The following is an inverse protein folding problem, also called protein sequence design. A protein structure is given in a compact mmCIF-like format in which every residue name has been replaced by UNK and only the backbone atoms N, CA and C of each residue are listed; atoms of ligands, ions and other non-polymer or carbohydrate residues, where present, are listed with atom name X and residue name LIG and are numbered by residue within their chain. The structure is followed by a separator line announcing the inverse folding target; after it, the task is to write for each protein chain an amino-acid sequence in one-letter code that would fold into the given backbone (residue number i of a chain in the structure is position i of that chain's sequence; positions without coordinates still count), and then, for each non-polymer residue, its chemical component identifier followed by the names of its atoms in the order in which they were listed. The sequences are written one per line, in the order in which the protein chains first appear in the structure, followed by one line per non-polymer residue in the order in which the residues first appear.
data_IF_974563690763
#
_entry.id   IF_974563690763
#
_cell.length_a   1.000
_cell.length_b   1.000
_cell.length_c   1.000
_cell.angle_alpha   90.00
_cell.angle_beta   90.00
_cell.angle_gamma   90.00
#
_symmetry.space_group_name_H-M   'P 1'
#
loop_
_entity.id
_entity.type
_entity.pdbx_description
1 polymer ?
#
# COMPACT_ATOMS: atom_id res chain seq x y z
N UNK A 1 2.38 -12.42 -19.80
CA UNK A 1 2.97 -11.20 -19.83
C UNK A 1 2.12 -10.31 -20.05
N UNK A 2 1.83 -8.81 -19.54
CA UNK A 2 0.88 -7.93 -19.39
C UNK A 2 1.99 -6.61 -19.92
N UNK A 3 2.09 -6.10 -20.86
CA UNK A 3 2.75 -5.05 -21.35
C UNK A 3 1.77 -3.70 -21.58
N UNK A 4 2.44 -2.50 -21.25
CA UNK A 4 2.13 -1.48 -21.19
C UNK A 4 2.80 -0.70 -22.78
N UNK A 5 2.48 0.44 -22.58
CA UNK A 5 2.93 1.64 -23.94
C UNK A 5 4.20 1.60 -23.35
N UNK A 6 5.45 2.94 -24.00
CA UNK A 6 6.47 2.70 -23.67
C UNK A 6 6.34 4.10 -22.93
N UNK A 7 6.95 4.37 -21.87
CA UNK A 7 7.47 5.43 -21.09
C UNK A 7 6.13 5.73 -20.41
N UNK A 8 5.21 4.91 -20.31
CA UNK A 8 3.86 5.05 -19.15
C UNK A 8 4.14 4.28 -17.78
N UNK A 9 5.29 3.86 -17.57
CA UNK A 9 5.41 3.42 -16.36
C UNK A 9 4.56 1.98 -15.64
N UNK A 10 3.85 1.44 -16.85
CA UNK A 10 3.19 0.42 -16.61
C UNK A 10 3.46 -1.22 -15.84
N UNK A 11 2.71 -1.04 -14.89
CA UNK A 11 3.18 -1.63 -13.56
C UNK A 11 3.73 -1.04 -12.30
N UNK A 12 4.05 0.38 -12.43
CA UNK A 12 4.08 1.17 -11.29
C UNK A 12 3.68 0.34 -9.79
N UNK A 13 2.07 0.03 -9.85
CA UNK A 13 1.48 -0.14 -9.04
C UNK A 13 0.15 -1.49 -9.36
N UNK A 14 0.53 -2.53 -8.72
CA UNK A 14 -0.67 -3.69 -8.86
C UNK A 14 -1.37 -4.17 -7.95
N UNK A 15 -2.19 -4.58 -8.12
CA UNK A 15 -3.52 -5.53 -6.97
C UNK A 15 -3.76 -6.54 -7.92
N UNK A 16 -3.90 -8.05 -7.19
CA UNK A 16 -4.43 -9.01 -7.54
C UNK A 16 -5.79 -9.51 -6.34
N UNK A 17 -6.41 -9.81 -7.35
CA UNK A 17 -7.72 -10.26 -6.51
C UNK A 17 -7.44 -11.84 -5.88
N UNK A 18 -7.91 -12.34 -4.83
CA UNK A 18 -7.63 -13.40 -4.16
C UNK A 18 -7.88 -14.60 -4.58
N UNK A 19 -8.36 -15.08 -5.78
CA UNK A 19 -8.26 -16.06 -6.36
C UNK A 19 -7.33 -16.60 -7.60
N UNK A 20 -7.03 -15.20 -7.72
CA UNK A 20 -5.66 -14.80 -8.85
C UNK A 20 -6.09 -14.65 -10.34
N UNK A 21 -7.10 -14.33 -10.56
CA UNK A 21 -7.80 -14.25 -11.62
C UNK A 21 -8.58 -12.92 -12.32
N UNK A 22 -8.22 -11.64 -11.32
CA UNK A 22 -8.28 -10.46 -11.66
C UNK A 22 -7.19 -10.04 -11.29
N UNK A 23 -6.28 -8.86 -11.70
CA UNK A 23 -5.13 -7.63 -11.92
C UNK A 23 -5.41 -6.83 -12.39
N UNK A 24 -5.48 -5.68 -11.39
CA UNK A 24 -5.71 -4.33 -11.90
C UNK A 24 -3.76 -3.64 -11.77
N UNK A 25 -3.59 -3.00 -12.86
CA UNK A 25 -2.28 -2.63 -13.33
C UNK A 25 -2.42 -1.14 -13.45
N UNK A 26 -1.26 -0.12 -12.96
CA UNK A 26 -1.37 0.87 -13.03
C UNK A 26 -0.49 1.87 -13.61
N UNK A 27 -0.24 2.58 -14.66
CA UNK A 27 0.98 3.22 -15.55
C UNK A 27 0.13 4.63 -15.63
N UNK A 28 1.18 5.24 -14.10
CA UNK A 28 1.00 6.20 -13.79
C UNK A 28 1.87 7.81 -15.05
N UNK A 29 2.33 7.61 -16.21
CA UNK A 29 2.63 8.49 -16.50
C UNK A 29 1.60 8.47 -18.25
N UNK A 30 1.16 8.01 -18.48
CA UNK A 30 0.14 7.78 -19.36
C UNK A 30 -0.40 8.89 -19.60
N UNK A 31 -0.50 9.38 -20.94
CA UNK A 31 -0.71 10.44 -21.93
C UNK A 31 -2.42 11.04 -21.68
N UNK A 32 -3.00 10.44 -21.94
CA UNK A 32 -4.42 10.25 -21.94
C UNK A 32 -4.55 10.15 -23.72
N UNK A 33 -5.81 10.01 -23.86
CA UNK A 33 -6.51 9.75 -25.41
C UNK A 33 -6.77 10.87 -26.39
N UNK A 34 -6.45 12.15 -25.53
CA UNK A 34 -6.45 13.57 -26.63
C UNK A 34 -5.49 14.45 -26.54
N UNK A 35 -4.39 14.68 -27.63
CA UNK A 35 -3.08 15.74 -27.89
C UNK A 35 -2.97 16.69 -25.98
N UNK A 36 -2.97 16.91 -25.39
CA UNK A 36 -2.69 17.57 -24.37
C UNK A 36 -2.37 16.80 -23.20
N UNK A 37 -2.76 15.56 -23.01
CA UNK A 37 -2.50 15.10 -21.46
C UNK A 37 -1.05 15.08 -21.22
N UNK A 38 -0.36 15.01 -19.96
CA UNK A 38 0.71 14.83 -19.40
C UNK A 38 1.08 14.20 -18.66
N UNK A 39 1.71 12.99 -18.32
CA UNK A 39 1.08 12.16 -16.95
C UNK A 39 -0.35 12.24 -16.28
N UNK A 40 -1.50 11.86 -16.67
CA UNK A 40 -2.87 11.51 -16.50
C UNK A 40 -2.71 10.28 -15.29
N UNK A 41 -1.97 9.21 -16.44
CA UNK A 41 -2.01 7.72 -15.55
C UNK A 41 -3.30 7.19 -16.06
N UNK A 42 -2.81 6.17 -15.66
CA UNK A 42 -4.29 5.24 -16.13
C UNK A 42 -4.25 3.92 -15.47
N UNK A 43 -5.26 2.98 -15.22
CA UNK A 43 -5.13 1.81 -14.19
C UNK A 43 -5.88 0.50 -15.68
N UNK A 44 -5.71 -0.45 -15.72
CA UNK A 44 -6.05 -1.45 -17.16
C UNK A 44 -6.57 -2.82 -16.10
N UNK A 45 -7.46 -3.72 -15.92
CA UNK A 45 -8.06 -4.84 -14.90
C UNK A 45 -8.14 -5.68 -15.94
N UNK A 46 -7.33 -6.18 -15.73
CA UNK A 46 -7.50 -8.10 -16.45
C UNK A 46 -7.84 -9.26 -15.81
N UNK A 47 -8.67 -10.06 -16.47
CA UNK A 47 -9.38 -11.23 -15.85
C UNK A 47 -8.17 -12.39 -16.79
N UNK A 48 -8.00 -13.38 -15.78
CA UNK A 48 -7.30 -14.45 -16.07
C UNK A 48 -8.41 -15.57 -16.16
N UNK A 49 -8.55 -16.19 -17.39
CA UNK A 49 -9.59 -17.50 -17.78
C UNK A 49 -8.45 -18.83 -17.62
N UNK A 50 -7.64 -19.52 -16.31
CA UNK A 50 -7.40 -20.45 -16.97
C UNK A 50 -7.91 -21.96 -17.06
N UNK A 51 -9.44 -21.67 -17.20
CA UNK A 51 -9.87 -22.91 -17.61
C UNK A 51 -10.66 -23.33 -19.76
N UNK A 52 -10.52 -21.67 -19.30
CA UNK A 52 -11.04 -21.51 -21.29
C UNK A 52 -9.47 -20.84 -22.30
N UNK A 53 -8.77 -20.14 -21.73
CA UNK A 53 -7.27 -19.85 -21.81
C UNK A 53 -6.09 -19.61 -21.21
N UNK A 54 -5.87 -20.97 -20.91
CA UNK A 54 -4.42 -21.14 -20.00
C UNK A 54 -3.20 -20.01 -20.65
N UNK A 55 -2.74 -19.38 -19.11
CA UNK A 55 -1.78 -18.51 -20.00
C UNK A 55 -1.30 -17.02 -20.57
N UNK A 56 -3.27 -16.91 -21.21
CA UNK A 56 -3.32 -15.30 -21.49
C UNK A 56 -4.30 -14.58 -20.32
N UNK A 57 -4.33 -13.35 -19.93
CA UNK A 57 -5.11 -12.65 -19.53
C UNK A 57 -5.37 -11.64 -20.34
N UNK A 58 -7.02 -11.17 -20.57
CA UNK A 58 -7.46 -10.31 -21.10
C UNK A 58 -8.30 -9.31 -20.22
N UNK A 59 -8.16 -8.39 -21.24
CA UNK A 59 -8.80 -6.60 -20.44
C UNK A 59 -9.84 -6.62 -19.93
N UNK A 60 -10.08 -6.31 -18.88
CA UNK A 60 -11.58 -6.28 -18.06
C UNK A 60 -12.34 -5.08 -18.58
N UNK A 61 -12.92 -4.98 -19.74
CA UNK A 61 -13.91 -3.66 -19.66
C UNK A 61 -13.10 -2.24 -20.27
N UNK A 62 -13.37 -0.93 -19.98
CA UNK A 62 -12.34 -0.07 -20.35
C UNK A 62 -11.37 0.49 -19.45
N UNK A 63 -10.94 1.28 -19.83
CA UNK A 63 -9.71 1.68 -19.11
C UNK A 63 -9.99 2.96 -18.04
N UNK A 64 -9.13 2.73 -16.76
CA UNK A 64 -9.88 3.52 -16.04
C UNK A 64 -8.39 4.85 -16.08
N UNK A 65 -8.87 6.28 -16.49
CA UNK A 65 -7.87 7.01 -16.29
C UNK A 65 -8.27 8.22 -15.43
N UNK A 66 -6.87 9.02 -15.19
CA UNK A 66 -6.98 9.75 -14.38
C UNK A 66 -8.09 11.01 -14.53
N UNK A 67 -8.07 12.16 -13.85
CA UNK A 67 -9.25 13.37 -13.91
C UNK A 67 -8.65 14.70 -14.99
N UNK A 68 -7.34 14.30 -15.29
CA UNK A 68 -6.12 15.57 -15.46
C UNK A 68 -4.87 15.44 -15.50
N UNK A 69 -3.95 16.48 -16.32
CA UNK A 69 -2.60 16.08 -16.15
C UNK A 69 -2.21 15.98 -15.17
N UNK A 70 -0.86 15.32 -14.57
CA UNK A 70 -0.08 15.63 -13.74
C UNK A 70 -0.81 14.88 -12.24
N UNK A 71 -1.64 14.40 -12.73
CA UNK A 71 -2.78 13.41 -11.61
C UNK A 71 -1.81 12.01 -10.96
N UNK A 72 -1.35 11.50 -12.03
CA UNK A 72 -0.16 10.42 -11.81
C UNK A 72 -1.33 9.00 -11.35
N UNK A 73 -2.55 9.02 -11.76
CA UNK A 73 -3.49 7.48 -11.13
C UNK A 73 -3.13 6.71 -11.59
N UNK A 74 -3.28 5.85 -10.84
CA UNK A 74 -2.78 3.96 -10.67
C UNK A 74 -1.27 4.26 -9.45
N UNK A 75 -1.34 5.07 -9.33
CA UNK A 75 0.22 5.87 -8.42
C UNK A 75 -0.15 4.49 -7.10
N UNK A 76 -1.24 4.24 -6.43
CA UNK A 76 -1.92 2.99 -6.01
C UNK A 76 -2.55 2.62 -6.38
N UNK A 77 -2.79 1.42 -6.23
CA UNK A 77 -4.23 0.28 -6.30
C UNK A 77 -4.19 -0.92 -5.77
N UNK A 78 -5.95 -0.95 -5.55
CA UNK A 78 -6.68 -2.21 -4.46
C UNK A 78 -7.53 -2.45 -5.27
N UNK A 79 -7.33 -3.99 -5.13
CA UNK A 79 -8.31 -4.74 -5.41
C UNK A 79 -9.03 -5.20 -4.12
N UNK A 80 -10.68 -5.47 -4.04
CA UNK A 80 -10.88 -6.25 -3.16
C UNK A 80 -11.04 -7.54 -3.56
N UNK A 81 -11.74 -8.64 -2.67
CA UNK A 81 -11.30 -9.71 -2.66
C UNK A 81 -11.40 -10.81 -3.87
N UNK A 82 -12.99 -10.36 -4.57
CA UNK A 82 -13.39 -10.83 -5.90
C UNK A 82 -13.34 -9.89 -7.00
N UNK A 83 -12.24 -9.17 -6.60
CA UNK A 83 -11.64 -8.35 -8.34
C UNK A 83 -12.46 -7.39 -8.14
N UNK A 84 -14.09 -7.41 -7.89
CA UNK A 84 -15.16 -6.65 -8.68
C UNK A 84 -15.19 -4.80 -8.00
N UNK A 85 -14.10 -4.60 -6.91
CA UNK A 85 -14.45 -2.97 -6.55
C UNK A 85 -12.76 -3.05 -6.81
N UNK A 86 -12.13 -2.35 -7.31
CA UNK A 86 -11.25 -0.97 -7.58
C UNK A 86 -10.87 0.28 -6.86
N UNK A 87 -10.04 0.06 -5.82
CA UNK A 87 -9.71 1.68 -5.44
C UNK A 87 -8.00 1.66 -6.11
N UNK A 88 -8.59 3.52 -6.61
CA UNK A 88 -7.45 3.90 -7.36
C UNK A 88 -6.63 4.93 -6.64
N UNK A 89 -5.84 5.37 -6.36
CA UNK A 89 -4.81 6.96 -6.21
C UNK A 89 -4.50 7.52 -6.97
N UNK A 90 -4.29 8.90 -7.06
CA UNK A 90 -3.66 10.00 -7.89
C UNK A 90 -3.07 10.97 -6.63
N UNK A 91 -1.94 11.05 -6.51
CA UNK A 91 -1.36 11.65 -5.87
C UNK A 91 -1.08 13.34 -6.05
N UNK A 92 -1.38 13.73 -7.23
CA UNK A 92 -1.58 15.04 -7.61
C UNK A 92 -2.93 15.36 -7.93
N UNK A 93 -3.51 16.81 -8.13
CA UNK A 93 -4.67 16.88 -8.67
C UNK A 93 -4.98 18.56 -8.76
N UNK A 94 -4.58 18.77 -10.08
CA UNK A 94 -4.32 20.75 -10.12
C UNK A 94 -6.06 21.13 -10.28
N UNK A 95 -7.11 21.03 -9.38
CA UNK A 95 -8.78 21.82 -9.13
C UNK A 95 -7.79 23.44 -9.34
N UNK A 96 -6.68 23.76 -8.66
CA UNK A 96 -6.13 25.20 -9.20
C UNK A 96 -4.58 25.35 -8.84
N UNK A 97 -3.95 26.68 -9.42
CA UNK A 97 -2.78 26.44 -9.73
C UNK A 97 -1.84 26.05 -8.45
N UNK A 98 -0.99 25.16 -8.25
CA UNK A 98 -0.49 24.82 -7.41
C UNK A 98 -0.71 24.12 -6.43
N UNK A 99 -2.06 23.26 -6.33
CA UNK A 99 -2.67 22.43 -5.56
C UNK A 99 -2.81 20.94 -5.64
N UNK A 100 -1.98 20.01 -4.85
CA UNK A 100 -1.43 18.56 -5.20
C UNK A 100 -2.13 17.83 -3.71
N UNK A 101 -3.58 18.18 -3.82
CA UNK A 101 -4.05 17.40 -2.12
C UNK A 101 -4.01 15.96 -2.56
N UNK A 102 -4.25 15.18 -3.66
CA UNK A 102 -4.37 13.92 -4.39
C UNK A 102 -5.84 13.29 -4.43
N UNK A 103 -5.73 12.94 -4.88
CA UNK A 103 -7.53 12.24 -5.01
C UNK A 103 -7.71 10.52 -4.88
N UNK A 104 -8.31 9.89 -4.15
CA UNK A 104 -8.85 8.29 -4.46
C UNK A 104 -10.07 8.05 -5.19
N UNK A 105 -10.01 7.59 -6.08
CA UNK A 105 -11.49 7.27 -7.38
C UNK A 105 -11.64 5.37 -6.64
N UNK A 106 -13.07 4.87 -6.39
CA UNK A 106 -13.39 3.87 -6.28
C UNK A 106 -14.24 3.45 -7.40
N UNK A 107 -13.79 2.03 -8.12
CA UNK A 107 -15.00 1.49 -9.04
C UNK A 107 -15.35 0.32 -8.91
N UNK A 108 -17.10 -0.02 -9.05
CA UNK A 108 -17.61 -1.21 -8.86
C UNK A 108 -17.26 -1.76 -10.31
N UNK A 109 -17.38 -3.45 -10.79
CA UNK A 109 -17.58 -3.79 -11.97
C UNK A 109 -19.08 -4.52 -12.16
N UNK A 110 -19.53 -3.82 -12.56
CA UNK A 110 -21.57 -3.84 -12.99
C UNK A 110 -21.74 -3.98 -14.28
N UNK A 111 -22.18 -5.26 -14.41
CA UNK A 111 -22.53 -6.25 -16.07
C UNK A 111 -21.44 -6.20 -16.54
N UNK A 112 -20.88 -5.25 -17.45
CA UNK A 112 -20.10 -5.07 -18.51
C UNK A 112 -19.18 -4.02 -18.35
N UNK A 113 -19.27 -3.15 -17.05
CA UNK A 113 -18.40 -1.88 -17.38
C UNK A 113 -18.12 -1.52 -16.04
N UNK A 114 -17.14 -0.68 -15.43
CA UNK A 114 -16.88 -0.24 -14.52
C UNK A 114 -17.42 1.12 -14.13
N UNK A 115 -18.17 1.40 -12.74
CA UNK A 115 -18.85 2.49 -12.70
C UNK A 115 -18.28 2.84 -11.28
N UNK A 116 -18.15 4.20 -11.04
CA UNK A 116 -17.43 5.02 -10.29
C UNK A 116 -18.31 4.49 -9.17
N UNK A 117 -18.10 4.60 -7.75
CA UNK A 117 -18.45 4.24 -6.76
C UNK A 117 -18.40 5.35 -5.40
N UNK A 118 -19.72 6.03 -4.93
CA UNK A 118 -19.43 7.11 -4.33
C UNK A 118 -18.38 8.27 -4.98
N UNK A 119 -18.60 9.81 -4.48
CA UNK A 119 -17.85 10.85 -5.14
C UNK A 119 -16.12 10.39 -4.52
N UNK A 120 -15.47 11.25 -5.44
CA UNK A 120 -13.94 11.14 -5.37
C UNK A 120 -13.41 11.82 -3.49
N UNK A 121 -12.42 10.40 -3.09
CA UNK A 121 -11.89 10.93 -2.08
C UNK A 121 -10.59 11.84 -2.11
N UNK A 122 -10.94 13.36 -1.87
CA UNK A 122 -9.82 14.11 -1.81
C UNK A 122 -8.90 14.46 -0.54
N UNK A 123 -7.51 15.01 -0.57
CA UNK A 123 -7.05 15.24 0.08
C UNK A 123 -7.35 16.59 0.84
N UNK A 124 -7.09 17.17 2.19
CA UNK A 124 -7.73 18.22 2.46
C UNK A 124 -6.79 19.56 2.13
N UNK A 125 -5.33 19.22 2.69
CA UNK A 125 -4.60 20.51 2.23
C UNK A 125 -3.60 20.06 1.10
N UNK A 126 -3.33 21.60 0.76
CA UNK A 126 -1.97 21.52 -1.02
C UNK A 126 -0.52 20.79 0.09
N UNK A 127 -0.52 19.89 -0.56
CA UNK A 127 0.68 18.78 -0.83
C UNK A 127 0.14 17.37 -0.09
N UNK A 128 -0.56 17.17 0.30
CA UNK A 128 -0.97 15.91 1.22
C UNK A 128 -0.72 14.49 0.22
N UNK A 129 -0.75 15.12 -1.01
CA UNK A 129 -0.54 13.53 -1.72
C UNK A 129 -1.44 12.80 -1.15
N UNK A 130 -2.56 13.11 -1.02
CA UNK A 130 -3.78 11.63 -0.74
C UNK A 130 -3.97 10.47 -2.04
N UNK A 131 -3.95 9.24 -1.54
CA UNK A 131 -4.33 7.80 -2.53
C UNK A 131 -2.65 8.06 -2.48
N UNK A 132 -1.30 8.36 -1.53
CA UNK A 132 -0.57 7.77 -1.68
C UNK A 132 -0.26 6.41 -1.66
N UNK A 133 -0.83 5.90 -0.21
CA UNK A 133 -1.05 4.31 -0.13
C UNK A 133 -2.52 4.22 0.08
N UNK A 134 -3.03 2.86 -0.78
CA UNK A 134 -4.48 2.68 0.01
C UNK A 134 -4.60 1.10 0.09
N UNK A 135 -5.95 0.91 1.01
CA UNK A 135 -6.24 -0.68 0.63
C UNK A 135 -7.61 -0.58 0.95
N UNK A 136 -8.12 -1.67 0.41
CA UNK A 136 -9.35 -2.05 0.61
C UNK A 136 -9.56 -3.22 1.80
N UNK A 137 -11.23 -3.35 2.42
CA UNK A 137 -11.44 -4.56 2.50
C UNK A 137 -11.71 -5.61 1.62
N UNK A 138 -12.21 -6.88 2.25
CA UNK A 138 -12.30 -8.13 1.51
C UNK A 138 -13.63 -8.01 0.57
N UNK A 139 -14.94 -7.20 0.94
CA UNK A 139 -16.22 -6.51 0.25
C UNK A 139 -15.67 -5.92 -0.42
N UNK A 140 -14.54 -4.74 -0.33
CA UNK A 140 -14.47 -3.17 -0.83
C UNK A 140 -15.58 -2.11 -0.72
N UNK A 141 -16.19 -2.34 0.62
CA UNK A 141 -16.54 -1.32 1.44
C UNK A 141 -15.97 -0.88 2.46
N UNK A 142 -14.73 -0.99 3.00
CA UNK A 142 -13.92 -0.13 3.61
C UNK A 142 -12.40 0.38 3.21
N UNK A 143 -12.43 1.25 2.67
CA UNK A 143 -11.09 2.39 2.24
C UNK A 143 -9.89 2.87 3.22
N UNK A 144 -9.14 2.50 3.48
CA UNK A 144 -7.65 3.12 3.97
C UNK A 144 -7.35 3.96 3.30
N UNK A 145 -6.84 5.17 3.68
CA UNK A 145 -5.89 6.06 2.63
C UNK A 145 -5.24 6.71 3.02
N UNK A 146 -3.86 6.94 2.66
CA UNK A 146 -2.61 7.45 3.64
C UNK A 146 -2.07 8.74 2.79
N UNK A 147 -1.94 9.47 3.74
CA UNK A 147 -1.22 10.95 3.22
C UNK A 147 0.21 11.29 3.40
N UNK A 148 1.06 10.85 3.45
CA UNK A 148 2.64 10.87 4.13
C UNK A 148 2.90 12.04 4.01
N UNK A 149 2.61 13.03 3.24
CA UNK A 149 3.13 14.30 2.97
C UNK A 149 2.34 15.53 4.15
N UNK A 150 1.34 15.17 4.59
CA UNK A 150 0.35 16.25 5.25
C UNK A 150 0.64 16.60 6.31
N UNK A 151 0.96 17.73 6.24
CA UNK A 151 1.11 19.16 7.62
C UNK A 151 -0.06 19.28 8.18
N UNK A 152 0.14 18.53 9.59
CA UNK A 152 -1.44 18.98 10.23
C UNK A 152 -0.76 18.75 12.00
N UNK A 153 -1.67 17.76 12.94
CA UNK A 153 -1.17 18.38 14.24
C UNK A 153 0.06 17.90 14.79
N UNK A 154 0.99 16.88 14.29
CA UNK A 154 2.14 16.66 14.98
C UNK A 154 3.14 17.70 13.70
N UNK A 155 3.08 18.15 13.17
CA UNK A 155 3.21 19.35 12.02
C UNK A 155 4.19 19.18 10.88
N UNK A 156 5.02 19.49 10.00
CA UNK A 156 5.30 19.42 8.82
C UNK A 156 5.27 18.15 8.81
N UNK A 157 4.93 17.68 6.98
CA UNK A 157 4.75 16.25 6.81
C UNK A 157 4.68 15.38 7.93
N UNK A 158 3.62 15.30 8.83
CA UNK A 158 3.99 13.94 9.47
C UNK A 158 2.85 13.13 8.80
N UNK A 159 1.93 13.19 8.42
CA UNK A 159 1.38 12.57 7.79
C UNK A 159 -0.16 12.18 8.73
N UNK A 160 -0.86 11.31 8.00
CA UNK A 160 -2.16 10.57 8.40
C UNK A 160 -2.68 9.49 7.38
N UNK A 161 -3.53 8.77 8.61
CA UNK A 161 -4.24 7.68 7.56
C UNK A 161 -5.57 8.37 7.76
N UNK A 162 -6.66 7.98 7.20
CA UNK A 162 -7.87 8.07 6.98
C UNK A 162 -8.88 6.82 6.66
N UNK A 163 -10.10 6.28 7.09
CA UNK A 163 -10.40 4.99 6.75
C UNK A 163 -11.59 5.46 6.63
N UNK A 164 -12.27 5.02 5.50
CA UNK A 164 -14.12 5.18 5.14
C UNK A 164 -14.60 3.95 5.03
N UNK A 165 -15.71 3.99 5.29
CA UNK A 165 -17.01 3.01 4.89
C UNK A 165 -18.11 3.62 3.77
N UNK A 166 -18.27 2.81 2.85
CA UNK A 166 -18.94 3.00 1.55
C UNK A 166 -20.71 2.70 2.06
N UNK A 167 -21.01 4.23 2.41
CA UNK A 167 -22.84 3.76 3.10
C UNK A 167 -23.63 4.67 2.33
N UNK A 168 -25.19 3.82 1.67
CA UNK A 168 -26.04 4.82 0.95
C UNK A 168 -25.73 5.93 -0.19
N UNK A 169 -24.07 5.01 -0.98
CA UNK A 169 -23.87 5.82 -2.00
C UNK A 169 -22.86 6.42 -1.86
N UNK A 170 -22.20 6.77 -0.47
CA UNK A 170 -20.98 7.64 0.10
C UNK A 170 -20.35 7.44 0.93
N UNK A 171 -19.04 7.77 0.57
CA UNK A 171 -17.46 7.09 1.61
C UNK A 171 -17.79 8.40 2.57
N UNK A 172 -17.99 7.64 3.57
CA UNK A 172 -17.93 8.44 5.01
C UNK A 172 -16.83 8.20 6.13
N UNK A 173 -16.15 9.26 6.60
CA UNK A 173 -14.97 8.91 7.41
C UNK A 173 -15.49 8.10 8.98
N UNK A 174 -14.63 6.74 9.41
CA UNK A 174 -14.68 6.08 10.13
C UNK A 174 -13.79 6.44 11.32
N UNK A 175 -14.20 6.54 12.46
CA UNK A 175 -12.70 6.89 13.79
C UNK A 175 -12.47 7.81 13.42
N UNK A 176 -12.44 8.86 12.93
CA UNK A 176 -11.43 10.65 12.67
C UNK A 176 -10.25 9.96 11.80
N UNK A 177 -9.35 10.76 12.13
CA UNK A 177 -8.19 10.66 11.76
C UNK A 177 -7.12 10.27 12.82
N UNK A 178 -6.05 8.94 11.49
CA UNK A 178 -5.03 8.65 12.31
C UNK A 178 -4.09 9.53 12.24
N UNK A 179 -3.40 9.99 13.06
CA UNK A 179 -2.21 10.77 13.11
C UNK A 179 -0.74 10.41 13.16
N UNK A 180 0.13 10.67 12.46
CA UNK A 180 1.83 9.98 12.88
C UNK A 180 1.88 11.27 14.50
N UNK A 181 3.32 11.15 14.50
CA UNK A 181 3.51 11.63 15.79
C UNK A 181 4.59 12.60 15.88
N UNK A 182 5.16 12.92 14.90
CA UNK A 182 6.54 14.10 14.63
C UNK A 182 6.63 14.60 13.00
N UNK A 183 7.12 15.97 13.01
CA UNK A 183 7.72 16.35 11.23
C UNK A 183 8.37 15.72 10.95
N UNK A 184 7.66 15.46 9.52
CA UNK A 184 8.60 14.78 8.74
C UNK A 184 8.49 13.48 8.69
N UNK A 185 7.58 12.53 9.68
CA UNK A 185 8.11 10.78 9.73
C UNK A 185 7.46 9.88 8.59
N UNK A 186 6.46 11.03 8.21
CA UNK A 186 5.98 10.27 6.88
C UNK A 186 4.95 8.99 7.38
N UNK A 187 3.97 9.07 8.32
CA UNK A 187 3.06 8.22 8.53
C UNK A 187 1.76 8.13 7.39
N UNK A 188 1.43 7.26 7.08
CA UNK A 188 0.69 6.83 6.18
C UNK A 188 1.50 6.49 5.01
N UNK A 189 2.54 6.26 4.75
CA UNK A 189 3.22 6.17 3.47
C UNK A 189 3.80 4.91 2.81
N UNK A 190 2.74 3.72 4.39
CA UNK A 190 2.19 2.41 3.48
C UNK A 190 1.00 1.86 4.44
N UNK A 191 0.10 1.57 4.01
CA UNK A 191 -1.13 1.12 4.35
C UNK A 191 -1.12 -0.78 4.24
N UNK A 192 -1.78 -1.22 4.79
CA UNK A 192 -2.93 -2.14 5.15
C UNK A 192 -3.96 -2.39 6.21
N UNK A 193 -4.57 -3.26 5.29
CA UNK A 193 -6.06 -3.03 6.16
C UNK A 193 -6.56 -4.61 6.15
N UNK A 194 -7.32 -4.69 7.08
CA UNK A 194 -7.73 -6.27 7.29
C UNK A 194 -8.96 -6.34 6.64
N UNK A 195 -9.27 -7.55 6.29
CA UNK A 195 -10.28 -8.21 5.52
C UNK A 195 -12.08 -7.52 6.06
N UNK A 196 -11.98 -7.31 7.32
CA UNK A 196 -13.00 -7.21 7.92
C UNK A 196 -13.42 -5.46 7.86
N UNK A 197 -12.24 -4.72 7.16
CA UNK A 197 -12.23 -3.30 7.34
C UNK A 197 -11.36 -2.95 8.85
N UNK A 198 -11.54 -3.36 10.01
CA UNK A 198 -11.30 -2.97 11.54
C UNK A 198 -10.20 -2.53 11.66
N UNK A 199 -9.13 -3.50 11.15
CA UNK A 199 -7.56 -3.40 11.77
C UNK A 199 -7.10 -2.90 10.36
N UNK A 200 -6.06 -1.55 10.45
CA UNK A 200 -5.52 -0.95 9.71
C UNK A 200 -3.52 -1.21 10.22
N UNK A 201 -2.99 -1.47 9.45
CA UNK A 201 -1.41 -1.08 10.00
C UNK A 201 -0.70 0.31 8.94
N UNK A 202 -0.05 0.89 9.90
CA UNK A 202 0.43 2.24 9.09
C UNK A 202 2.02 2.14 9.15
N UNK A 203 2.69 2.13 8.20
CA UNK A 203 4.11 3.08 8.44
C UNK A 203 4.44 4.27 8.67
N UNK A 204 5.52 4.11 9.51
CA UNK A 204 5.90 5.42 9.03
C UNK A 204 7.77 5.56 9.00
N UNK A 205 8.12 5.59 7.42
CA UNK A 205 9.44 5.33 7.26
C UNK A 205 10.81 6.49 8.05
N UNK A 206 10.44 7.42 8.65
CA UNK A 206 11.32 8.35 8.94
C UNK A 206 10.92 8.73 10.80
N UNK A 207 9.94 8.53 11.09
CA UNK A 207 10.07 8.27 12.59
C UNK A 207 11.46 8.02 13.46
N UNK A 208 11.63 8.39 14.33
CA UNK A 208 12.69 8.22 15.08
C UNK A 208 12.92 7.21 16.04
N UNK A 209 11.63 6.40 16.62
CA UNK A 209 11.35 5.17 17.03
C UNK A 209 12.54 5.34 18.22
N UNK A 210 12.44 4.20 18.46
CA UNK A 210 13.05 3.71 20.28
C UNK A 210 14.91 3.33 19.69
N UNK A 211 15.28 3.45 18.29
CA UNK A 211 16.71 2.94 17.74
C UNK A 211 17.35 4.08 17.47
N UNK A 212 17.08 4.95 17.11
CA UNK A 212 17.53 6.67 17.20
C UNK A 212 16.98 6.80 15.43
N UNK A 213 17.51 8.52 15.23
CA UNK A 213 16.74 9.14 14.02
C UNK A 213 16.59 8.24 12.86
N UNK A 214 15.34 8.53 12.37
CA UNK A 214 14.95 8.10 11.17
C UNK A 214 15.14 6.56 11.47
N UNK A 215 15.05 5.50 11.58
CA UNK A 215 15.13 4.54 12.43
C UNK A 215 13.42 3.72 11.86
N UNK A 216 12.41 4.77 11.44
CA UNK A 216 10.98 4.05 11.26
C UNK A 216 10.38 2.95 12.19
N UNK A 217 8.84 3.27 11.81
CA UNK A 217 8.06 2.11 12.53
C UNK A 217 7.20 1.77 12.01
N UNK A 218 6.56 0.79 12.47
CA UNK A 218 4.87 0.97 11.87
C UNK A 218 4.13 0.57 13.23
N UNK A 219 2.79 0.37 13.68
CA UNK A 219 2.06 0.85 13.76
C UNK A 219 -0.02 0.14 13.62
N UNK A 220 0.14 -0.44 14.60
CA UNK A 220 -1.40 -0.90 14.11
C UNK A 220 -2.69 -0.80 15.00
N UNK A 221 -3.16 -0.08 14.40
CA UNK A 221 -5.24 0.22 15.17
C UNK A 221 -5.96 -0.78 14.84
N UNK A 222 -6.90 -1.11 15.66
CA UNK A 222 -8.16 -1.29 15.62
C UNK A 222 -9.50 -0.49 15.72
N UNK A 223 -10.61 -0.49 15.25
CA UNK A 223 -11.90 0.38 15.43
C UNK A 223 -12.35 -0.39 16.28
N UNK A 224 -12.34 0.39 17.21
CA UNK A 224 -13.19 0.51 18.70
C UNK A 224 -14.69 1.07 18.66
N UNK A 225 -15.92 -0.05 18.05
CA UNK A 225 -17.13 0.56 17.22
C UNK A 225 -18.07 0.91 19.11
N UNK A 226 -17.73 1.04 20.55
CA UNK A 226 -18.11 1.26 21.39
C UNK A 226 -17.45 2.90 21.78
N UNK A 227 -16.35 3.35 21.52
CA UNK A 227 -15.82 4.92 21.14
C UNK A 227 -16.38 5.36 19.94
N UNK A 228 -16.16 4.88 19.30
CA UNK A 228 -16.25 5.08 17.57
C UNK A 228 -14.58 6.01 17.13
N UNK A 229 -13.70 5.22 17.50
CA UNK A 229 -11.98 5.37 17.23
C UNK A 229 -11.47 4.51 16.96
N UNK A 230 -10.04 5.04 16.34
CA UNK A 230 -9.00 3.37 16.35
C UNK A 230 -8.26 3.97 17.34
N UNK A 231 -7.64 2.49 18.19
CA UNK A 231 -7.05 2.81 19.07
C UNK A 231 -6.14 1.81 18.16
N UNK A 232 -4.67 2.11 19.07
CA UNK A 232 -3.29 1.59 18.83
C UNK A 232 -3.63 -0.11 19.64
N UNK A 233 -3.19 -1.12 18.82
CA UNK A 233 -3.06 -2.77 19.48
C UNK A 233 -1.39 -2.98 19.59
N UNK A 234 -1.61 -3.19 20.94
CA UNK A 234 0.32 -3.54 20.83
C UNK A 234 1.19 -2.05 21.10
N UNK A 235 2.32 -2.58 21.12
CA UNK A 235 3.70 -1.45 21.61
C UNK A 235 3.47 -1.38 19.56
N UNK A 236 4.74 -0.13 19.35
CA UNK A 236 5.31 0.40 18.47
C UNK A 236 6.24 -1.05 18.12
N UNK A 237 6.14 -1.37 15.86
CA UNK A 237 7.02 -1.81 15.66
C UNK A 237 8.09 -0.90 15.03
N UNK A 238 9.09 -1.00 15.99
CA UNK A 238 10.00 0.33 15.88
C UNK A 238 11.61 -0.49 14.57
N UNK A 239 11.77 0.14 14.11
CA UNK A 239 13.21 -0.30 13.41
C UNK A 239 14.57 -0.61 14.59
N UNK A 240 15.61 -0.87 14.03
CA UNK A 240 16.46 -1.87 15.02
C UNK A 240 17.57 -1.15 14.82
N UNK A 241 17.64 0.02 14.04
CA UNK A 241 19.02 1.27 14.12
C UNK A 241 18.22 1.82 13.43
N UNK A 242 18.84 3.31 13.75
CA UNK A 242 19.01 4.87 12.89
C UNK A 242 19.20 4.75 11.79
N UNK A 243 18.46 5.37 10.78
CA UNK A 243 18.13 5.21 9.44
C UNK A 243 18.06 3.83 8.57
N UNK A 244 17.37 3.41 9.42
CA UNK A 244 16.99 2.25 8.81
C UNK A 244 15.28 2.08 7.79
N UNK A 245 14.86 2.67 8.79
CA UNK A 245 13.29 3.13 7.91
C UNK A 245 12.75 2.20 7.78
N UNK A 246 12.15 1.72 8.80
CA UNK A 246 11.50 0.21 8.70
C UNK A 246 9.76 1.12 8.19
N UNK A 247 8.79 0.19 8.17
CA UNK A 247 7.69 0.88 7.83
C UNK A 247 7.50 1.28 6.09
N UNK A 248 8.78 1.39 5.45
CA UNK A 248 8.55 1.48 3.94
C UNK A 248 7.41 1.00 3.41
N UNK A 249 7.42 -0.44 3.83
CA UNK A 249 5.91 -1.40 3.89
C UNK A 249 5.74 -2.46 4.83
N UNK A 250 4.31 -2.06 4.54
CA UNK A 250 3.52 -3.16 5.62
C UNK A 250 2.49 -4.14 4.73
N UNK A 251 2.58 -4.98 5.12
CA UNK A 251 1.13 -6.09 5.46
C UNK A 251 0.67 -6.83 6.68
N UNK A 252 -0.33 -6.65 6.67
CA UNK A 252 -1.09 -7.40 7.59
C UNK A 252 -1.78 -8.71 7.54
N UNK A 253 -1.86 -9.84 7.76
CA UNK A 253 -3.15 -10.35 7.73
C UNK A 253 -3.52 -11.19 9.23
N UNK A 254 -4.70 -11.28 9.64
CA UNK A 254 -5.06 -11.78 10.65
C UNK A 254 -4.22 -10.74 11.97
N UNK A 255 -3.50 -11.88 12.59
CA UNK A 255 -2.66 -10.98 13.84
C UNK A 255 -1.24 -11.12 13.33
N UNK A 256 -0.99 -11.38 12.15
CA UNK A 256 0.70 -11.32 11.39
C UNK A 256 0.90 -9.81 10.43
N UNK A 257 1.83 -9.80 11.17
CA UNK A 257 1.73 -7.91 10.29
C UNK A 257 3.94 -8.30 9.83
N UNK A 258 3.93 -8.03 8.74
CA UNK A 258 5.48 -7.88 8.08
C UNK A 258 5.46 -6.61 7.84
N UNK A 259 6.93 -6.05 8.26
CA UNK A 259 7.63 -4.45 8.06
C UNK A 259 8.59 -5.05 7.39
N UNK A 260 8.90 -4.38 5.91
CA UNK A 260 10.43 -3.64 5.02
C UNK A 260 10.58 -2.18 5.69
N UNK A 261 12.29 -2.16 5.72
CA UNK A 261 13.21 -1.72 5.98
C UNK A 261 14.26 -1.22 5.25
N UNK A 262 14.46 -0.83 3.96
CA UNK A 262 15.05 -0.80 2.75
C UNK A 262 16.20 -0.66 2.91
N UNK A 263 16.38 0.33 4.00
CA UNK A 263 18.24 1.04 4.17
C UNK A 263 18.45 -0.14 5.26
N UNK A 264 18.48 -1.51 5.66
CA UNK A 264 19.00 -1.94 6.65
C UNK A 264 20.41 -2.44 6.24
N UNK A 265 21.16 -2.52 6.97
CA UNK A 265 22.29 -3.26 6.59
C UNK A 265 22.46 -4.53 7.71
N UNK A 266 23.34 -4.90 7.27
CA UNK A 266 23.64 -6.95 7.56
C UNK A 266 24.98 -7.24 6.86
N UNK A 267 25.47 -7.90 8.10
CA UNK A 267 27.01 -8.55 8.17
C UNK A 267 28.06 -7.31 7.63
N UNK A 268 27.94 -6.14 7.68
CA UNK A 268 28.94 -5.66 7.05
C UNK A 268 29.04 -5.01 5.48
N UNK A 269 27.62 -5.22 4.88
CA UNK A 269 26.62 -5.19 3.72
C UNK A 269 26.08 -4.02 3.54
N UNK A 270 25.96 -2.49 3.11
CA UNK A 270 24.95 -1.85 3.59
C UNK A 270 23.71 -2.21 2.53
N UNK A 271 23.01 -1.22 3.31
CA UNK A 271 21.74 -1.30 2.55
C UNK A 271 21.00 -2.64 1.91
N UNK A 272 21.31 -3.44 2.37
CA UNK A 272 20.74 -4.84 1.79
C UNK A 272 19.03 -4.64 1.74
N UNK A 273 18.63 -3.57 2.75
CA UNK A 273 16.89 -3.97 3.16
C UNK A 273 16.51 -5.11 4.22
N UNK A 274 15.79 -5.33 4.87
CA UNK A 274 15.46 -6.71 5.62
C UNK A 274 14.06 -6.61 5.78
N UNK A 275 13.26 -7.51 5.62
CA UNK A 275 11.73 -7.73 6.37
C UNK A 275 11.45 -8.25 7.70
N UNK A 276 11.15 -7.87 8.71
CA UNK A 276 10.73 -8.52 10.30
C UNK A 276 9.02 -9.09 9.97
N UNK A 277 8.60 -9.99 10.96
CA UNK A 277 7.64 -10.19 10.74
C UNK A 277 7.13 -10.34 12.27
N UNK A 278 5.68 -10.00 12.43
CA UNK A 278 5.44 -10.27 14.34
C UNK A 278 4.21 -10.90 14.23
N UNK A 279 4.14 -11.37 15.53
CA UNK A 279 2.34 -12.10 15.74
C UNK A 279 1.57 -10.91 16.92
N UNK A 280 0.97 -11.11 16.63
CA UNK A 280 -0.34 -10.52 17.89
C UNK A 280 -0.64 -11.00 18.79
N UNK A 281 -0.02 -11.07 20.05
CA UNK A 281 -0.67 -11.69 21.40
C UNK A 281 -1.81 -10.90 22.23
N UNK A 282 -2.65 -11.10 21.57
CA UNK A 282 -3.99 -10.70 22.48
C UNK A 282 -3.47 -10.62 23.75
N UNK A 283 -3.63 -11.61 24.54
CA UNK A 283 -3.59 -11.89 25.99
C UNK A 283 -2.28 -10.75 26.77
N UNK A 284 -1.66 -10.67 25.75
CA UNK A 284 -0.43 -9.56 25.91
C UNK A 284 -0.58 -8.30 25.92
N UNK A 285 -1.10 -7.92 25.11
CA UNK A 285 -1.43 -6.58 23.61
C UNK A 285 -0.18 -6.40 23.40
N UNK A 286 0.74 -7.13 22.74
CA UNK A 286 1.80 -7.37 22.39
C UNK A 286 2.27 -7.69 20.89
N UNK A 287 2.67 -7.18 20.48
CA UNK A 287 3.88 -7.61 18.71
C UNK A 287 4.69 -8.22 19.02
N UNK A 288 4.96 -9.62 19.05
CA UNK A 288 5.97 -10.41 19.40
C UNK A 288 6.75 -10.94 17.98
N UNK A 289 8.00 -10.61 17.64
CA UNK A 289 9.09 -11.51 16.39
C UNK A 289 8.07 -12.86 16.13
N UNK A 290 7.99 -12.80 14.68
CA UNK A 290 7.50 -14.35 14.53
C UNK A 290 8.39 -14.76 13.28
N UNK A 291 9.57 -15.36 13.77
CA UNK A 291 10.87 -15.69 12.64
C UNK A 291 11.81 -15.04 13.04
N UNK A 292 13.37 -14.99 12.58
CA UNK A 292 14.54 -14.40 12.04
C UNK A 292 13.69 -13.19 11.44
N UNK A 293 14.87 -12.24 11.07
CA UNK A 293 14.64 -11.02 10.06
C UNK A 293 15.34 -11.84 8.84
N UNK A 294 14.30 -11.70 8.03
CA UNK A 294 15.18 -11.80 6.47
C UNK A 294 15.60 -10.75 5.69
N UNK A 295 16.85 -10.68 5.42
CA UNK A 295 18.12 -10.06 4.80
C UNK A 295 18.18 -10.12 3.43
N UNK A 296 18.44 -9.12 2.53
CA UNK A 296 18.59 -8.95 0.83
C UNK A 296 20.51 -9.74 1.02
N UNK A 297 20.79 -9.85 -0.67
CA UNK A 297 21.75 -11.03 -0.53
C UNK A 297 23.17 -10.48 -0.82
N UNK A 298 22.94 -9.07 -1.30
CA UNK A 298 23.77 -8.04 -1.68
C UNK A 298 24.07 -6.51 -0.96
N UNK A 299 24.74 -5.83 -1.19
CA UNK A 299 24.29 -4.68 -1.02
C UNK A 299 23.95 -3.52 -1.75
N UNK A 300 22.97 -2.91 -1.44
CA UNK A 300 21.66 -1.79 -2.11
C UNK A 300 20.97 -2.75 -2.39
N UNK A 301 20.42 -3.84 -2.36
CA UNK A 301 19.57 -4.69 -2.84
C UNK A 301 18.00 -4.33 -2.77
N UNK A 302 17.88 -3.64 -1.71
CA UNK A 302 16.89 -2.92 -1.12
C UNK A 302 15.34 -3.94 -0.88
N UNK A 303 16.13 -5.13 -0.35
CA UNK A 303 15.09 -6.09 -0.03
C UNK A 303 14.47 -5.33 1.15
N UNK A 304 12.47 -5.91 0.93
CA UNK A 304 11.31 -4.91 1.29
C UNK A 304 11.01 -3.70 1.00
N UNK A 305 11.31 -3.88 0.06
CA UNK A 305 10.71 -2.63 -0.41
C UNK A 305 8.86 -2.60 -1.10
N UNK A 306 8.80 -3.87 -1.42
CA UNK A 306 7.14 -4.08 -1.21
C UNK A 306 7.19 -5.80 -0.36
N UNK A 307 5.58 -5.62 0.38
CA UNK A 307 5.67 -7.12 1.23
C UNK A 307 4.29 -6.97 0.92
N UNK A 308 4.03 -8.34 0.92
CA UNK A 308 2.36 -8.87 1.27
C UNK A 308 2.51 -10.45 1.90
N UNK A 309 2.07 -10.36 2.73
CA UNK A 309 1.45 -11.42 3.24
C UNK A 309 -0.16 -12.27 2.62
N UNK A 310 -0.20 -13.58 2.36
CA UNK A 310 -1.37 -14.54 2.36
C UNK A 310 -2.14 -14.02 3.54
N UNK A 311 -3.16 -13.93 2.73
CA UNK A 311 -4.67 -13.83 3.82
C UNK A 311 -4.52 -14.79 4.99
N UNK A 312 -4.04 -16.07 5.15
CA UNK A 312 -4.20 -16.59 5.96
C UNK A 312 -2.81 -16.38 6.75
N UNK A 313 -2.06 -15.42 6.43
CA UNK A 313 -1.05 -15.06 7.01
C UNK A 313 0.44 -16.21 6.96
N UNK A 314 0.14 -17.36 5.82
CA UNK A 314 1.22 -18.43 6.12
C UNK A 314 1.85 -18.56 4.78
N UNK A 315 2.13 -16.86 4.33
CA UNK A 315 3.07 -16.91 3.17
C UNK A 315 3.78 -15.53 3.56
N UNK A 316 4.41 -15.10 2.65
CA UNK A 316 4.93 -13.28 2.45
C UNK A 316 5.61 -13.83 1.75
N UNK A 317 5.42 -12.81 0.69
CA UNK A 317 6.13 -12.31 -0.64
C UNK A 317 6.81 -10.81 -0.39
N UNK A 318 7.94 -11.48 -0.87
CA UNK A 318 8.87 -10.13 -0.73
C UNK A 318 9.55 -9.64 -1.53
N UNK A 319 9.95 -8.09 -2.61
CA UNK A 319 10.31 -7.83 -3.37
C UNK A 319 12.11 -7.38 -3.11
N UNK A 320 13.03 -7.27 -3.99
CA UNK A 320 14.40 -6.72 -3.95
C UNK A 320 14.55 -6.34 -5.12
N UNK A 321 14.39 -5.07 -5.37
CA UNK A 321 14.43 -4.46 -6.77
C UNK A 321 15.50 -4.37 -7.40
N UNK A 322 16.96 -4.60 -6.36
CA UNK A 322 18.19 -4.83 -7.04
C UNK A 322 18.91 -5.72 -7.06
N UNK A 323 18.27 -7.04 -7.21
CA UNK A 323 18.84 -8.16 -6.88
C UNK A 323 19.56 -8.49 -8.79
N UNK A 324 20.45 -9.20 -8.46
CA UNK A 324 21.39 -9.37 -9.71
C UNK A 324 21.20 -10.28 -10.37
N UNK A 325 20.56 -11.44 -9.87
CA UNK A 325 20.39 -12.71 -10.23
C UNK A 325 20.54 -13.27 -11.43
N UNK A 326 19.81 -12.35 -12.27
CA UNK A 326 19.39 -12.38 -13.77
C UNK A 326 19.84 -11.18 -14.66
N UNK A 327 21.02 -10.66 -13.87
CA UNK A 327 21.43 -9.36 -14.77
C UNK A 327 21.63 -8.27 -13.58
N UNK A 328 22.44 -7.37 -14.17
CA UNK A 328 22.62 -6.27 -12.80
C UNK A 328 21.01 -5.52 -12.90
N UNK A 329 20.99 -4.92 -11.48
CA UNK A 329 19.66 -4.62 -10.29
C UNK A 329 18.29 -5.65 -11.64
N UNK A 330 18.11 -6.35 -12.07
CA UNK A 330 17.23 -7.43 -12.79
C UNK A 330 16.00 -7.10 -11.87
N UNK A 331 16.08 -6.93 -10.56
CA UNK A 331 15.16 -7.34 -9.46
C UNK A 331 14.54 -8.60 -9.07
N UNK A 332 14.05 -9.00 -8.22
CA UNK A 332 13.47 -10.51 -7.68
C UNK A 332 12.04 -9.92 -6.51
N UNK A 333 11.16 -11.50 -6.48
CA UNK A 333 10.52 -11.66 -5.44
C UNK A 333 10.88 -12.79 -4.85
N UNK A 334 11.40 -13.12 -3.77
CA UNK A 334 10.95 -14.37 -3.21
C UNK A 334 9.66 -14.39 -2.09
N UNK A 335 9.40 -15.69 -2.28
CA UNK A 335 8.20 -15.80 -0.95
C UNK A 335 8.55 -16.93 -0.20
N UNK A 336 8.12 -16.47 0.96
CA UNK A 336 8.15 -17.15 2.64
C UNK A 336 7.12 -18.04 2.65
N UNK A 337 7.44 -19.46 3.37
CA UNK A 337 6.37 -19.88 4.11
C UNK A 337 6.60 -19.33 5.67
N UNK A 338 5.83 -18.82 6.31
CA UNK A 338 5.32 -18.83 7.24
C UNK A 338 5.10 -19.55 8.29
N UNK A 339 5.53 -20.08 9.56
CA UNK A 339 4.99 -20.75 10.49
C UNK A 339 5.65 -21.63 11.11
N UNK A 340 5.36 -22.37 12.89
CA UNK A 340 5.90 -22.91 13.21
C UNK A 340 6.15 -24.23 12.51
N UNK A 341 7.53 -24.48 12.53
CA UNK A 341 7.97 -26.11 12.02
C UNK A 341 6.96 -27.05 12.70
N UNK A 342 6.14 -27.42 12.74
CA UNK A 342 5.61 -28.73 12.52
C UNK A 342 6.93 -29.63 12.40
N UNK A 343 7.51 -30.27 13.20
CA UNK A 343 8.52 -31.21 13.01
C UNK A 343 6.98 -32.71 12.62
#
# INVERSE_FOLDING_TARGET
TLEGESEELFGYSMSLSHDGETIAVGGIKFAGEEEVGVNVGRVVVFDYHPDEFPGFWEQRGEILEGMGDHDFFGHSVSLCELGTVVAIGAIQHEKRIDSHEGYVQVFEWNLDKWRQVGANVYGEDNGDKNGNAIALSSDGRVLAIGAKHHSGHAGHKAGYVRVYRYYFGEWELVGGEIHGEGERDHFGGSVSLSEDGYTVAVGAEYNDGEAGQQSGHARVFRYQRDVEQWVQIGQDIDGESEGHGAGVSVSLSGNTIAVGAIKASDDGKKQVGHVRTFEYHVDKDKWVPFGDAIYGDSEFDHLGHSVSLSRDGSRLAVSIPNADWNGVDSGAVKVYKLGTDEL
#
